data_IF_731289209394
#
_entry.id   IF_731289209394
#
_cell.length_a   1.000
_cell.length_b   1.000
_cell.length_c   1.000
_cell.angle_alpha   90.00
_cell.angle_beta   90.00
_cell.angle_gamma   90.00
#
_symmetry.space_group_name_H-M   'P 1'
#
loop_
_entity.id
_entity.type
_entity.pdbx_description
1 polymer ?
#
# COMPACT_ATOMS: atom_id res chain seq x y z
N UNK A 1 -3.21 17.98 -8.35
CA UNK A 1 -2.66 16.56 -8.07
C UNK A 1 -2.80 15.75 -9.35
N UNK A 2 -1.54 15.36 -9.57
CA UNK A 2 -0.71 14.39 -10.31
C UNK A 2 -1.56 12.74 -10.40
N UNK A 3 -2.10 11.89 -11.25
CA UNK A 3 -1.80 10.65 -10.77
C UNK A 3 -1.09 10.10 -12.26
N UNK A 4 -0.45 8.88 -11.69
CA UNK A 4 -0.34 7.52 -12.38
C UNK A 4 -0.96 6.40 -12.22
N UNK A 5 -0.96 5.23 -12.62
CA UNK A 5 -1.01 3.73 -12.89
C UNK A 5 0.52 2.92 -13.20
N UNK A 6 0.33 2.21 -12.86
CA UNK A 6 0.62 0.92 -13.32
C UNK A 6 0.47 -0.55 -13.04
N UNK A 7 0.35 -1.52 -14.22
CA UNK A 7 -0.68 -3.15 -14.13
C UNK A 7 0.56 -3.70 -13.84
N UNK A 8 0.43 -4.75 -13.46
CA UNK A 8 1.11 -5.90 -13.40
C UNK A 8 0.41 -7.22 -14.35
N UNK A 9 0.82 -7.85 -14.89
CA UNK A 9 0.42 -9.37 -15.87
C UNK A 9 -0.81 -9.80 -15.10
N UNK A 10 -1.43 -11.01 -15.32
CA UNK A 10 -1.96 -11.86 -14.43
C UNK A 10 -0.67 -13.12 -14.05
N UNK A 11 0.16 -13.42 -14.64
CA UNK A 11 1.06 -14.50 -13.92
C UNK A 11 2.00 -13.58 -12.94
N UNK A 12 2.58 -12.34 -13.26
CA UNK A 12 3.04 -11.58 -12.28
C UNK A 12 2.31 -11.78 -11.35
N UNK A 13 0.86 -11.20 -11.26
CA UNK A 13 -0.21 -10.65 -10.02
C UNK A 13 -0.12 -12.26 -9.44
N UNK A 14 -0.51 -13.18 -9.85
CA UNK A 14 0.07 -14.61 -9.49
C UNK A 14 1.31 -14.75 -8.57
N UNK A 15 2.36 -14.37 -9.01
CA UNK A 15 3.74 -15.05 -8.79
C UNK A 15 3.95 -14.15 -7.37
N UNK A 16 3.56 -12.30 -7.44
CA UNK A 16 3.28 -11.82 -6.13
C UNK A 16 2.64 -12.32 -5.07
N UNK A 17 1.15 -12.93 -5.40
CA UNK A 17 0.24 -13.70 -4.17
C UNK A 17 1.11 -14.73 -3.67
N UNK A 18 1.63 -16.18 -4.78
CA UNK A 18 2.63 -16.86 -4.32
C UNK A 18 3.58 -16.50 -3.36
N UNK A 19 4.53 -15.54 -3.80
CA UNK A 19 5.53 -14.99 -2.75
C UNK A 19 4.98 -14.52 -1.51
N UNK A 20 3.89 -13.92 -1.50
CA UNK A 20 3.55 -13.52 -0.16
C UNK A 20 3.22 -14.72 0.85
N UNK A 21 2.17 -15.71 0.28
CA UNK A 21 1.79 -16.80 1.10
C UNK A 21 3.41 -17.72 1.53
N UNK A 22 4.28 -17.79 0.51
CA UNK A 22 5.66 -18.43 0.84
C UNK A 22 6.10 -17.67 2.03
N UNK A 23 6.08 -16.72 2.31
CA UNK A 23 6.93 -15.82 2.85
C UNK A 23 6.08 -15.37 4.75
N UNK A 24 4.73 -15.87 4.41
CA UNK A 24 4.08 -15.83 5.23
C UNK A 24 3.66 -14.04 5.87
N UNK A 25 3.65 -13.64 4.58
CA UNK A 25 3.75 -11.91 4.74
C UNK A 25 2.04 -11.92 4.29
N UNK A 26 1.66 -10.42 4.38
CA UNK A 26 0.17 -10.54 4.01
C UNK A 26 0.43 -9.36 2.35
N UNK A 27 -0.30 -9.58 1.59
CA UNK A 27 0.16 -8.69 -0.02
C UNK A 27 -0.11 -7.52 0.36
N UNK A 28 -0.89 -6.75 1.10
CA UNK A 28 -0.61 -5.26 1.46
C UNK A 28 0.34 -4.75 2.11
N UNK A 29 1.28 -5.73 2.85
CA UNK A 29 2.44 -5.49 3.42
C UNK A 29 3.77 -5.44 2.26
N UNK A 30 3.83 -6.44 1.27
CA UNK A 30 3.83 -6.50 0.48
C UNK A 30 4.19 -4.90 -0.87
N UNK A 31 3.16 -4.68 -1.20
CA UNK A 31 3.24 -3.93 -1.57
C UNK A 31 3.64 -2.68 -1.23
N UNK A 32 2.83 -2.41 -0.17
CA UNK A 32 4.00 -1.09 0.74
C UNK A 32 5.21 -1.30 1.08
N UNK A 33 5.94 -2.30 0.98
CA UNK A 33 7.38 -1.92 1.11
C UNK A 33 7.84 -1.78 -0.26
N UNK A 34 7.33 -2.27 -1.86
CA UNK A 34 8.01 -2.29 -2.53
C UNK A 34 7.57 -0.76 -2.60
N UNK A 35 6.37 0.12 -2.45
CA UNK A 35 5.85 1.31 -2.62
C UNK A 35 7.17 2.01 -1.74
N UNK A 36 7.13 2.01 -0.38
CA UNK A 36 8.66 2.71 0.65
C UNK A 36 9.59 2.44 -0.32
N UNK A 37 10.10 1.51 -0.43
CA UNK A 37 11.58 0.88 -1.46
C UNK A 37 12.09 2.42 -2.46
N UNK A 38 10.74 2.23 -3.51
CA UNK A 38 10.50 3.12 -4.51
C UNK A 38 10.72 4.64 -4.19
N UNK A 39 9.75 4.93 -3.49
CA UNK A 39 10.10 5.93 -2.46
C UNK A 39 11.29 6.40 -1.78
N UNK A 40 12.17 5.87 -1.20
CA UNK A 40 13.23 5.99 -0.39
C UNK A 40 14.28 5.70 -1.72
N UNK A 41 14.51 5.41 -3.00
CA UNK A 41 15.38 4.98 -4.36
C UNK A 41 14.95 6.32 -4.95
N UNK A 42 14.01 7.10 -5.11
CA UNK A 42 13.68 8.04 -5.84
C UNK A 42 13.62 9.61 -5.07
N UNK A 43 13.78 9.70 -3.63
CA UNK A 43 13.25 10.80 -2.48
C UNK A 43 14.41 11.34 -2.73
N UNK A 44 16.15 10.48 -2.97
CA UNK A 44 16.98 10.92 -2.75
C UNK A 44 17.63 11.22 -1.07
N UNK A 45 16.80 10.85 -0.01
CA UNK A 45 17.06 11.22 1.66
C UNK A 45 17.70 9.83 2.30
N UNK A 46 18.44 9.25 1.79
CA UNK A 46 18.42 8.31 2.26
C UNK A 46 18.70 8.10 3.97
N UNK A 47 19.23 9.33 4.53
CA UNK A 47 19.29 8.95 5.71
C UNK A 47 17.96 9.13 6.86
N UNK A 48 16.99 9.62 5.82
CA UNK A 48 15.47 10.43 6.78
C UNK A 48 14.87 9.03 6.67
N UNK A 49 14.11 8.49 7.67
CA UNK A 49 13.14 7.13 7.78
C UNK A 49 11.71 8.01 7.09
N UNK A 50 11.01 7.40 6.26
CA UNK A 50 9.98 7.92 5.26
C UNK A 50 8.96 7.38 6.21
N UNK A 51 7.46 8.22 7.06
CA UNK A 51 6.50 8.07 7.81
C UNK A 51 5.59 7.61 6.39
N UNK A 52 5.08 6.27 7.12
CA UNK A 52 4.08 5.31 6.59
C UNK A 52 2.76 5.62 7.21
N UNK A 53 1.92 5.64 6.65
CA UNK A 53 0.92 5.62 7.05
C UNK A 53 -0.53 4.81 6.73
N UNK A 54 -0.84 3.42 7.14
CA UNK A 54 -1.54 2.73 6.36
C UNK A 54 -3.24 2.43 7.40
N UNK A 55 -4.40 2.24 6.19
CA UNK A 55 -5.83 2.38 6.96
C UNK A 55 -6.18 0.47 7.19
N UNK A 56 -6.77 0.65 8.04
CA UNK A 56 -6.85 -0.95 8.45
C UNK A 56 -8.60 -0.80 8.90
N UNK A 57 -9.27 -1.74 8.11
CA UNK A 57 -10.62 -2.37 8.37
C UNK A 57 -11.09 -2.77 9.65
N UNK A 58 -11.45 -1.99 10.56
CA UNK A 58 -11.91 -2.15 12.28
C UNK A 58 -13.07 -3.39 11.86
N UNK A 59 -13.77 -3.93 11.13
CA UNK A 59 -14.92 -4.63 11.70
C UNK A 59 -14.74 -5.83 12.14
N UNK A 60 -13.99 -6.29 11.83
CA UNK A 60 -13.86 -7.91 12.35
C UNK A 60 -13.06 -7.70 13.65
N UNK A 61 -12.86 -6.43 14.31
CA UNK A 61 -11.75 -5.91 15.45
C UNK A 61 -12.53 -5.06 16.66
N UNK A 62 -14.47 -5.18 16.14
CA UNK A 62 -14.89 -4.68 16.87
C UNK A 62 -15.89 -5.72 17.74
N UNK A 63 -16.11 -5.17 18.97
CA UNK A 63 -16.74 -5.98 19.84
C UNK A 63 -18.61 -5.37 20.02
N UNK A 64 -19.67 -5.88 19.59
CA UNK A 64 -19.43 -7.21 18.78
C UNK A 64 -18.52 -7.26 17.11
N UNK A 65 -18.07 -7.73 16.28
CA UNK A 65 -17.99 -7.60 15.00
C UNK A 65 -19.29 -6.94 14.24
N UNK A 66 -18.52 -6.10 13.32
CA UNK A 66 -19.44 -5.65 12.11
C UNK A 66 -19.84 -6.93 11.29
N UNK A 67 -20.70 -6.87 10.03
CA UNK A 67 -20.80 -7.36 9.17
C UNK A 67 -19.78 -6.38 7.60
N UNK A 68 -19.39 -6.75 6.41
CA UNK A 68 -18.67 -6.81 5.49
C UNK A 68 -19.69 -5.32 5.14
N UNK A 69 -21.03 -5.81 5.09
CA UNK A 69 -22.35 -4.77 4.51
C UNK A 69 -22.58 -3.91 5.45
N UNK A 70 -22.57 -3.67 6.91
CA UNK A 70 -22.79 -3.10 7.61
C UNK A 70 -23.03 -1.26 7.38
N UNK A 71 -23.95 -0.26 7.35
CA UNK A 71 -23.89 0.74 6.85
C UNK A 71 -22.62 1.61 7.92
N UNK A 72 -21.90 1.26 7.73
CA UNK A 72 -20.35 2.41 8.85
C UNK A 72 -19.08 1.95 8.57
N UNK A 73 -18.40 2.97 8.70
CA UNK A 73 -17.29 2.76 7.64
C UNK A 73 -16.10 2.71 8.74
N UNK A 74 -15.80 2.15 9.81
CA UNK A 74 -14.59 2.18 10.60
C UNK A 74 -13.37 1.54 10.21
N UNK A 75 -12.81 2.67 10.02
CA UNK A 75 -11.17 2.63 9.12
C UNK A 75 -10.61 3.07 10.39
N UNK A 76 -9.82 2.56 11.18
CA UNK A 76 -8.53 2.65 11.74
C UNK A 76 -7.32 2.84 11.00
N UNK A 77 -6.48 3.82 11.59
CA UNK A 77 -5.32 4.37 10.90
C UNK A 77 -4.07 3.93 11.64
N UNK A 78 -3.16 3.12 11.52
CA UNK A 78 -1.61 3.61 12.31
C UNK A 78 -0.80 3.97 11.28
N UNK A 79 0.35 4.38 12.03
CA UNK A 79 1.80 4.86 11.18
C UNK A 79 3.39 3.68 11.67
N UNK A 80 4.02 4.18 10.67
CA UNK A 80 5.13 3.81 11.09
C UNK A 80 6.12 4.57 10.10
N UNK A 81 7.01 4.50 11.14
CA UNK A 81 8.52 5.12 10.32
C UNK A 81 9.60 3.94 9.87
N UNK A 82 9.53 4.01 8.32
CA UNK A 82 10.10 3.06 7.71
C UNK A 82 11.81 3.80 7.25
N UNK A 83 12.93 3.02 8.25
CA UNK A 83 14.31 3.42 8.53
C UNK A 83 14.63 1.99 7.02
N UNK A 84 14.77 2.86 5.79
CA UNK A 84 15.35 2.08 4.73
C UNK A 84 16.72 1.80 4.70
N UNK A 85 17.53 1.12 4.34
CA UNK A 85 19.43 1.47 4.17
C UNK A 85 19.63 0.65 2.73
N UNK A 86 20.76 0.05 2.11
CA UNK A 86 20.96 -0.16 0.83
C UNK A 86 20.85 -1.33 0.54
N UNK A 87 20.35 -2.49 1.96
CA UNK A 87 20.68 -3.70 2.12
C UNK A 87 18.86 -4.21 2.88
N UNK A 88 17.98 -3.05 2.40
CA UNK A 88 16.29 -3.43 2.95
C UNK A 88 15.70 -3.89 1.12
N UNK A 89 15.07 -5.68 1.95
CA UNK A 89 14.53 -5.96 0.88
C UNK A 89 13.31 -6.00 0.84
N UNK A 90 12.65 -6.42 -0.13
CA UNK A 90 11.14 -6.26 0.22
C UNK A 90 10.60 -7.15 1.61
N UNK A 91 10.88 -8.59 1.62
CA UNK A 91 10.39 -9.51 2.50
C UNK A 91 10.63 -8.96 3.67
N UNK A 92 11.81 -8.69 4.21
CA UNK A 92 12.18 -7.90 5.41
C UNK A 92 11.31 -6.78 5.92
N UNK A 93 11.15 -5.63 5.12
CA UNK A 93 10.58 -4.86 5.07
C UNK A 93 8.77 -4.69 5.77
N UNK A 94 8.52 -5.63 4.65
CA UNK A 94 6.98 -6.41 4.55
C UNK A 94 7.25 -6.98 6.26
N UNK A 95 8.06 -7.62 6.34
CA UNK A 95 8.02 -8.42 7.46
C UNK A 95 8.02 -6.99 9.01
N UNK A 96 8.64 -6.07 8.70
CA UNK A 96 8.70 -5.23 9.82
C UNK A 96 7.31 -4.54 9.91
N UNK A 97 6.86 -4.21 8.79
CA UNK A 97 5.25 -3.52 8.45
C UNK A 97 4.26 -4.59 9.45
N UNK A 98 4.37 -6.07 9.17
CA UNK A 98 3.28 -6.76 9.49
C UNK A 98 3.13 -7.29 11.41
N UNK A 99 4.62 -6.92 11.59
CA UNK A 99 4.73 -6.86 13.18
C UNK A 99 4.20 -5.83 13.54
N UNK A 100 4.86 -4.53 13.51
CA UNK A 100 4.16 -3.63 13.91
C UNK A 100 2.73 -3.22 13.91
N UNK A 101 2.30 -3.75 12.75
CA UNK A 101 0.84 -3.97 12.51
C UNK A 101 0.07 -4.35 13.24
N UNK A 102 0.83 -5.91 13.81
CA UNK A 102 -0.31 -6.51 14.85
C UNK A 102 0.28 -6.23 16.11
N UNK A 103 1.67 -5.52 16.43
CA UNK A 103 1.44 -5.52 18.37
C UNK A 103 0.64 -3.81 18.24
N UNK A 104 0.45 -2.85 17.47
CA UNK A 104 -0.67 -1.68 17.36
C UNK A 104 -2.23 -2.22 17.35
N UNK A 105 -1.85 -2.97 16.44
CA UNK A 105 -3.64 -3.87 16.72
C UNK A 105 -4.00 -4.24 18.62
N UNK A 106 -3.13 -5.30 18.66
CA UNK A 106 -3.46 -5.91 20.00
C UNK A 106 -3.24 -4.71 21.17
N UNK A 107 -2.54 -3.39 21.26
CA UNK A 107 -2.38 -2.58 21.90
C UNK A 107 -3.18 -1.60 21.89
N UNK A 108 -4.31 -2.01 20.52
CA UNK A 108 -5.98 -0.87 20.23
C UNK A 108 -5.32 0.35 19.81
N UNK A 109 -3.97 0.29 19.48
CA UNK A 109 -3.38 1.70 19.06
C UNK A 109 -4.72 2.01 17.88
N UNK A 110 -4.61 0.98 17.19
CA UNK A 110 -5.20 1.43 15.90
C UNK A 110 -7.08 1.70 15.83
N UNK A 111 -7.32 0.99 17.17
CA UNK A 111 -8.94 1.57 17.33
C UNK A 111 -8.65 2.61 17.91
N UNK A 112 -8.00 3.15 18.77
CA UNK A 112 -8.41 4.50 19.01
C UNK A 112 -8.16 5.60 18.30
N UNK A 113 -7.06 5.42 17.10
CA UNK A 113 -7.19 6.41 15.58
C UNK A 113 -8.77 6.79 15.42
N UNK A 114 -9.91 6.28 15.65
CA UNK A 114 -10.49 6.98 15.02
C UNK A 114 -11.38 8.12 15.94
N UNK A 115 -10.97 8.05 17.08
CA UNK A 115 -11.38 9.00 18.29
C UNK A 115 -10.60 9.97 17.93
N UNK A 116 -9.38 10.33 17.12
CA UNK A 116 -8.60 11.73 16.64
C UNK A 116 -8.31 11.69 15.56
N UNK A 117 -9.20 11.03 14.20
CA UNK A 117 -8.91 10.96 13.04
C UNK A 117 -8.43 12.63 12.41
N UNK A 118 -9.31 13.62 12.66
CA UNK A 118 -9.12 15.30 11.94
C UNK A 118 -7.53 15.51 13.12
N UNK A 119 -7.43 14.53 13.58
CA UNK A 119 -5.69 15.42 14.45
C UNK A 119 -4.89 14.76 13.63
N UNK A 120 -4.59 13.71 13.09
CA UNK A 120 -3.78 12.84 12.31
C UNK A 120 -3.26 13.19 11.13
N UNK A 121 -4.24 13.88 10.04
CA UNK A 121 -3.75 14.62 8.82
C UNK A 121 -3.14 16.03 9.20
N UNK A 122 -2.75 16.50 10.07
CA UNK A 122 -2.10 17.80 9.87
C UNK A 122 -0.75 18.14 9.15
N UNK A 123 -0.27 17.00 8.46
CA UNK A 123 0.83 17.32 7.38
C UNK A 123 2.13 16.51 7.63
N UNK A 124 3.27 16.59 7.33
CA UNK A 124 4.32 15.56 7.43
C UNK A 124 4.89 16.53 8.54
N UNK A 125 5.17 15.04 9.72
CA UNK A 125 6.11 15.81 11.22
C UNK A 125 7.29 16.96 10.67
N UNK A 126 7.99 17.61 11.16
CA UNK A 126 9.09 18.30 10.78
C UNK A 126 9.99 17.78 11.01
N UNK A 127 10.72 18.13 9.90
CA UNK A 127 12.02 17.07 9.38
C UNK A 127 11.89 16.21 9.17
N UNK A 128 10.84 15.67 8.54
CA UNK A 128 10.36 14.07 8.18
C UNK A 128 10.32 14.45 6.71
N UNK A 129 9.98 13.72 5.65
CA UNK A 129 9.80 13.49 4.03
C UNK A 129 8.06 13.26 4.13
N UNK A 130 7.45 13.75 2.73
CA UNK A 130 5.50 13.63 3.00
C UNK A 130 5.37 11.78 3.00
N UNK A 131 4.45 11.82 4.07
CA UNK A 131 3.41 11.08 4.45
C UNK A 131 3.76 9.90 3.35
N UNK A 132 3.96 8.78 3.23
CA UNK A 132 3.45 7.86 2.05
C UNK A 132 1.95 7.04 2.78
N UNK A 133 1.47 6.87 2.28
CA UNK A 133 0.30 6.55 2.44
C UNK A 133 -0.68 5.41 1.45
N UNK A 134 -0.74 4.47 1.83
CA UNK A 134 -1.20 3.04 1.25
C UNK A 134 -2.19 2.53 1.26
N UNK A 135 -3.13 2.07 -0.03
CA UNK A 135 -4.72 1.38 0.88
C UNK A 135 -5.11 0.59 -0.70
N UNK A 136 -5.20 -0.99 -0.14
CA UNK A 136 -4.94 -1.85 -1.03
C UNK A 136 -6.72 -1.69 -0.78
N UNK A 137 -7.33 -2.31 -1.77
CA UNK A 137 -8.91 -2.25 -2.27
C UNK A 137 -9.27 -3.95 -2.23
N UNK A 138 -8.12 -4.80 -2.22
CA UNK A 138 -8.23 -5.94 -2.28
C UNK A 138 -9.11 -6.50 -4.05
N UNK A 139 -9.42 -7.49 -3.71
CA UNK A 139 -9.53 -8.32 -4.98
C UNK A 139 -11.17 -7.54 -5.71
N UNK A 140 -11.21 -6.94 -6.42
CA UNK A 140 -12.53 -6.26 -7.04
C UNK A 140 -12.79 -7.52 -8.15
N UNK A 141 -14.48 -7.79 -8.20
CA UNK A 141 -15.06 -8.76 -9.53
C UNK A 141 -14.91 -8.27 -10.76
N UNK A 142 -14.44 -9.21 -11.77
CA UNK A 142 -14.13 -8.12 -13.03
C UNK A 142 -15.77 -8.22 -13.18
N UNK A 143 -15.77 -6.98 -13.82
CA UNK A 143 -16.90 -5.95 -14.36
C UNK A 143 -18.04 -7.16 -15.79
N UNK A 144 -19.32 -7.74 -15.07
CA UNK A 144 -20.05 -8.21 -16.56
C UNK A 144 -20.24 -7.30 -17.44
N UNK A 145 -19.68 -7.89 -18.80
CA UNK A 145 -19.30 -6.70 -19.61
C UNK A 145 -20.13 -7.46 -20.97
N UNK A 146 -21.11 -6.57 -22.50
CA UNK A 146 -21.45 -7.37 -23.09
C UNK A 146 -20.40 -8.02 -24.17
N UNK A 147 -20.39 -8.58 -24.89
CA UNK A 147 -19.55 -9.12 -26.05
C UNK A 147 -18.73 -8.51 -26.80
N UNK A 148 -17.66 -8.38 -26.69
CA UNK A 148 -16.82 -7.34 -26.91
C UNK A 148 -16.75 -6.07 -26.98
N UNK A 149 -16.88 -6.10 -25.40
CA UNK A 149 -16.31 -5.07 -24.74
C UNK A 149 -15.18 -5.76 -23.71
N UNK A 150 -14.30 -5.02 -23.06
CA UNK A 150 -13.24 -5.39 -22.14
C UNK A 150 -13.31 -4.39 -21.37
N UNK A 151 -12.92 -4.94 -20.02
CA UNK A 151 -12.70 -3.67 -19.09
C UNK A 151 -11.15 -3.57 -18.67
N UNK A 152 -10.21 -2.91 -19.22
CA UNK A 152 -8.64 -2.85 -19.64
C UNK A 152 -8.52 -2.98 -18.11
N UNK A 153 -8.91 -2.00 -16.89
CA UNK A 153 -8.59 -1.35 -15.83
C UNK A 153 -9.71 -0.45 -15.18
N UNK A 154 -9.24 0.23 -13.70
CA UNK A 154 -10.52 1.66 -13.13
C UNK A 154 -9.31 2.22 -12.67
N UNK A 155 -9.77 3.59 -12.69
CA UNK A 155 -9.12 4.62 -12.25
C UNK A 155 -10.19 5.03 -11.45
N UNK A 156 -9.50 5.51 -9.66
CA UNK A 156 -10.09 6.54 -8.84
C UNK A 156 -9.74 7.77 -9.03
N UNK A 157 -10.78 8.36 -8.82
CA UNK A 157 -10.34 9.94 -8.86
C UNK A 157 -10.32 10.00 -7.03
N UNK A 158 -9.50 10.89 -6.54
CA UNK A 158 -9.56 11.38 -5.47
C UNK A 158 -9.40 12.42 -4.97
N UNK A 159 -10.83 13.63 -4.49
CA UNK A 159 -10.59 14.72 -4.16
C UNK A 159 -10.24 14.64 -2.74
N UNK A 160 -8.62 14.91 -3.06
CA UNK A 160 -8.27 15.67 -1.54
C UNK A 160 -8.14 16.97 -1.34
N UNK A 161 -8.31 18.05 -0.79
CA UNK A 161 -8.42 19.54 -0.74
C UNK A 161 -7.27 20.02 0.11
N UNK A 162 -6.33 19.07 0.91
CA UNK A 162 -5.62 19.49 1.85
C UNK A 162 -4.48 18.61 2.29
N UNK A 163 -4.42 17.49 0.91
CA UNK A 163 -3.82 16.16 0.85
C UNK A 163 -2.25 16.83 0.99
N UNK A 164 -1.81 17.94 0.70
CA UNK A 164 -0.64 18.41 0.98
C UNK A 164 0.67 17.56 1.55
N UNK A 165 1.69 17.29 1.05
CA UNK A 165 2.81 16.45 2.22
C UNK A 165 2.33 15.22 1.61
N UNK A 166 1.70 14.51 1.17
CA UNK A 166 0.76 13.37 1.65
C UNK A 166 0.93 12.52 0.19
N UNK A 167 1.90 11.34 0.10
CA UNK A 167 1.81 10.58 -1.53
C UNK A 167 0.98 9.74 -0.85
N UNK A 168 -0.15 9.20 -2.13
CA UNK A 168 -0.93 8.15 -1.62
C UNK A 168 -1.71 7.32 -2.78
N UNK A 169 -1.05 6.39 -2.24
CA UNK A 169 -1.13 5.09 -3.51
C UNK A 169 -2.32 3.99 -2.99
N UNK A 170 -3.04 3.77 -4.02
CA UNK A 170 -4.12 2.59 -3.96
C UNK A 170 -4.01 1.51 -4.93
N UNK A 171 -3.74 0.52 -4.44
CA UNK A 171 -3.41 -1.04 -5.06
C UNK A 171 -5.42 -1.64 -5.29
N UNK A 172 -5.64 -2.35 -5.99
CA UNK A 172 -6.30 -3.31 -6.10
C UNK A 172 -6.17 -4.54 -7.35
N UNK A 173 -7.01 -5.22 -7.17
CA UNK A 173 -6.92 -6.11 -8.02
C UNK A 173 -7.60 -6.69 -9.02
N UNK A 174 -7.88 -6.19 -10.22
CA UNK A 174 -9.43 -6.33 -11.26
C UNK A 174 -8.73 -7.31 -12.45
N UNK A 175 -9.65 -7.93 -12.41
CA UNK A 175 -9.64 -9.13 -13.92
C UNK A 175 -8.47 -9.89 -13.76
N UNK A 176 -8.12 -10.06 -12.48
CA UNK A 176 -6.56 -10.58 -11.94
C UNK A 176 -5.32 -10.01 -12.11
N UNK A 177 -5.37 -8.88 -12.18
CA UNK A 177 -4.25 -8.33 -12.49
C UNK A 177 -4.15 -7.07 -11.73
N UNK A 178 -2.82 -6.96 -10.78
CA UNK A 178 -2.88 -5.78 -9.85
C UNK A 178 -2.20 -4.80 -10.67
N UNK A 179 -3.38 -3.87 -10.37
CA UNK A 179 -3.33 -2.27 -10.59
C UNK A 179 -3.28 -1.13 -9.07
N UNK A 180 -1.80 -0.55 -9.59
CA UNK A 180 -1.35 0.16 -8.13
C UNK A 180 -1.12 2.06 -9.37
N UNK A 181 -1.73 2.47 -8.09
CA UNK A 181 -1.92 4.30 -8.64
C UNK A 181 -1.54 4.96 -7.30
N UNK A 182 -0.77 5.84 -7.98
CA UNK A 182 -0.48 7.07 -7.01
C UNK A 182 -1.00 8.33 -7.73
N UNK A 183 -1.57 8.82 -6.58
CA UNK A 183 -2.17 10.43 -6.50
C UNK A 183 -1.32 11.32 -5.41
N UNK A 184 -0.47 12.28 -6.24
CA UNK A 184 0.30 12.80 -5.61
C UNK A 184 0.28 15.00 -5.73
N UNK A 185 1.16 15.23 -5.00
CA UNK A 185 1.57 16.89 -5.61
C UNK A 185 2.77 17.00 -5.79
N UNK A 186 3.28 15.90 -5.36
CA UNK A 186 4.73 15.75 -6.24
C UNK A 186 5.28 16.12 -7.62
N UNK A 187 6.24 16.77 -8.10
CA UNK A 187 6.24 17.15 -9.47
C UNK A 187 6.64 15.42 -9.77
N UNK A 188 7.26 14.81 -9.44
CA UNK A 188 8.04 13.18 -9.54
C UNK A 188 6.66 11.84 -9.18
N UNK A 189 5.95 11.86 -9.75
CA UNK A 189 4.76 10.93 -9.39
C UNK A 189 5.33 9.37 -10.62
N UNK A 190 6.00 10.15 -11.58
CA UNK A 190 5.91 9.00 -12.87
C UNK A 190 7.29 8.03 -12.22
N UNK A 191 8.20 8.40 -11.85
CA UNK A 191 9.73 7.87 -11.59
C UNK A 191 9.06 6.53 -9.98
N UNK A 192 8.45 7.13 -9.20
CA UNK A 192 8.10 6.21 -8.13
C UNK A 192 7.37 5.41 -8.35
N UNK A 193 6.10 5.31 -9.01
CA UNK A 193 5.65 4.06 -9.48
C UNK A 193 5.68 3.17 -10.10
N UNK A 194 6.94 4.09 -11.48
CA UNK A 194 7.90 2.31 -12.07
C UNK A 194 8.60 2.21 -11.82
N UNK A 195 9.07 2.69 -10.15
CA UNK A 195 10.21 1.54 -9.75
C UNK A 195 9.34 0.90 -8.52
N UNK A 196 8.81 1.26 -8.37
CA UNK A 196 7.46 0.52 -7.05
C UNK A 196 6.94 -0.74 -8.11
N UNK A 197 6.46 -0.56 -9.24
CA UNK A 197 6.17 -1.71 -10.22
C UNK A 197 7.22 -2.43 -10.57
N UNK A 198 8.47 -2.13 -10.84
CA UNK A 198 9.95 -3.00 -11.14
C UNK A 198 10.07 -3.67 -10.00
N UNK A 199 10.05 -3.10 -8.58
CA UNK A 199 10.10 -3.95 -7.80
C UNK A 199 9.57 -5.22 -7.32
N UNK A 200 7.86 -4.84 -7.61
CA UNK A 200 7.19 -5.84 -7.58
C UNK A 200 7.20 -6.74 -8.80
N UNK A 201 7.81 -6.67 -10.06
CA UNK A 201 7.79 -7.35 -10.88
C UNK A 201 9.17 -8.20 -10.52
N UNK A 202 10.38 -7.73 -10.07
CA UNK A 202 11.10 -8.62 -9.68
C UNK A 202 11.24 -9.35 -8.18
N UNK A 203 10.07 -9.49 -7.38
CA UNK A 203 9.69 -10.56 -6.53
C UNK A 203 9.89 -11.91 -6.61
N UNK A 204 9.14 -12.30 -7.84
CA UNK A 204 9.13 -13.57 -8.09
C UNK A 204 10.77 -14.28 -8.88
N UNK A 205 10.94 -13.68 -9.43
CA UNK A 205 12.60 -13.70 -9.49
C UNK A 205 13.38 -14.16 -8.76
N UNK A 206 13.06 -13.54 -7.12
CA UNK A 206 14.27 -13.55 -6.03
C UNK A 206 14.31 -15.07 -5.31
N UNK A 207 12.81 -15.97 -6.09
CA UNK A 207 12.60 -17.00 -5.60
C UNK A 207 13.79 -18.21 -6.16
N UNK A 208 14.01 -18.03 -7.30
CA UNK A 208 14.91 -19.33 -7.80
C UNK A 208 16.43 -19.48 -7.11
N UNK A 209 16.68 -18.57 -6.04
CA UNK A 209 18.16 -18.93 -5.47
C UNK A 209 18.04 -20.15 -4.06
N UNK A 210 16.73 -20.83 -4.29
CA UNK A 210 16.46 -22.01 -3.00
C UNK A 210 16.51 -23.38 -3.91
N UNK A 211 16.76 -23.87 -5.37
CA UNK A 211 16.18 -25.03 -5.86
C UNK A 211 17.77 -25.22 -6.31
N UNK A 212 18.76 -25.22 -5.35
CA UNK A 212 20.48 -25.58 -5.65
C UNK A 212 20.73 -26.32 -4.47
#
# INVERSE_FOLDING_TARGET
MSWKFELLTKPETEALFAFSRDHRLSINAVIAAAILLAEWKVRGTPHLPIPYLYIADLRLHLSPPLEATACTNPLGVATYLAEIGPNTDIARLAGDIVEVFRDDLADGVIQQSLLHFDLQYAGSPAGLPDVVMASHMGSLPAPRTPPGVSVDGAQLELYAANAAGVDFYISMVIGDQLQIERHSHSPRPERTIEEAHSLLHAVPSENDWMTE
#
